data_IF_343170617287
#
_entry.id   IF_343170617287
#
_cell.length_a   1.000
_cell.length_b   1.000
_cell.length_c   1.000
_cell.angle_alpha   90.00
_cell.angle_beta   90.00
_cell.angle_gamma   90.00
#
_symmetry.space_group_name_H-M   'P 1'
#
loop_
_entity.id
_entity.type
_entity.pdbx_description
1 polymer ?
#
# COMPACT_ATOMS: atom_id res chain seq x y z
N UNK A 1 -6.47 9.88 -3.43
CA UNK A 1 -7.68 9.91 -3.26
C UNK A 1 -8.06 8.79 -1.99
N UNK A 2 -8.65 8.72 -1.12
CA UNK A 2 -9.21 7.35 -0.44
C UNK A 2 -10.60 6.80 -1.27
N UNK A 3 -11.21 6.03 -0.15
CA UNK A 3 -12.15 5.44 -0.94
C UNK A 3 -13.50 6.75 -0.97
N UNK A 4 -14.08 6.61 -1.92
CA UNK A 4 -15.31 7.56 -2.06
C UNK A 4 -16.39 7.01 -0.99
N UNK A 5 -16.42 8.06 0.08
CA UNK A 5 -17.75 7.68 0.64
C UNK A 5 -18.54 9.38 0.55
N UNK A 6 -19.93 9.06 0.28
CA UNK A 6 -20.58 9.98 0.72
C UNK A 6 -20.64 11.32 1.46
N UNK A 7 -21.17 12.11 1.12
CA UNK A 7 -20.97 13.27 2.51
C UNK A 7 -21.79 12.86 3.55
N UNK A 8 -23.26 12.15 3.59
CA UNK A 8 -23.75 11.45 4.38
C UNK A 8 -23.24 10.40 5.34
N UNK A 9 -22.28 10.35 4.72
CA UNK A 9 -21.77 8.68 4.99
C UNK A 9 -21.61 8.80 6.73
N UNK A 10 -22.04 8.18 7.89
CA UNK A 10 -21.72 7.99 9.13
C UNK A 10 -20.35 8.17 9.77
N UNK A 11 -19.68 7.34 8.74
CA UNK A 11 -17.97 7.85 9.41
C UNK A 11 -17.84 9.60 8.73
N UNK A 12 -17.82 9.73 7.60
CA UNK A 12 -17.65 11.29 7.44
C UNK A 12 -18.44 12.36 8.33
N UNK A 13 -19.96 12.09 8.30
CA UNK A 13 -20.32 12.85 9.36
C UNK A 13 -19.46 13.01 10.83
N UNK A 14 -19.19 11.57 12.02
CA UNK A 14 -18.08 11.52 12.47
C UNK A 14 -17.06 11.82 12.72
N UNK A 15 -16.50 12.44 11.45
CA UNK A 15 -14.91 12.79 11.14
C UNK A 15 -13.92 11.49 11.61
N UNK A 16 -14.75 10.57 11.23
CA UNK A 16 -13.83 9.52 11.34
C UNK A 16 -12.13 9.17 10.79
N UNK A 17 -11.36 8.86 10.97
CA UNK A 17 -10.02 9.18 11.05
C UNK A 17 -9.95 7.88 9.47
N UNK A 18 -9.27 8.54 8.17
CA UNK A 18 -9.08 7.83 7.31
C UNK A 18 -10.50 7.54 6.61
N UNK A 19 -11.49 8.30 6.71
CA UNK A 19 -12.46 8.40 6.58
C UNK A 19 -13.86 9.63 5.83
N UNK A 20 -12.81 10.61 4.96
CA UNK A 20 -12.98 11.60 5.14
C UNK A 20 -13.36 11.67 3.75
N UNK A 21 -14.39 12.68 2.98
CA UNK A 21 -15.16 12.97 1.71
C UNK A 21 -13.60 13.48 0.78
N UNK A 22 -13.77 12.27 -0.45
CA UNK A 22 -12.19 13.42 -1.31
C UNK A 22 -12.61 14.72 -1.71
N UNK A 23 -11.87 15.43 -2.23
CA UNK A 23 -11.83 16.86 -2.75
C UNK A 23 -12.08 16.68 -4.48
N UNK A 24 -12.53 17.11 -5.73
CA UNK A 24 -12.71 16.76 -6.42
C UNK A 24 -12.47 17.64 -6.86
N UNK A 25 -11.42 18.44 -8.46
CA UNK A 25 -11.94 19.35 -9.03
C UNK A 25 -13.05 20.00 -9.73
N UNK A 26 -13.15 20.95 -9.64
CA UNK A 26 -14.60 21.64 -10.02
C UNK A 26 -14.73 21.78 -11.75
N UNK A 27 -13.32 22.02 -12.38
CA UNK A 27 -13.31 22.33 -13.75
C UNK A 27 -13.19 20.90 -14.41
N UNK A 28 -12.78 20.15 -13.91
CA UNK A 28 -12.54 18.83 -14.78
C UNK A 28 -14.21 17.76 -14.93
N UNK A 29 -14.96 18.23 -16.11
CA UNK A 29 -15.86 17.71 -15.90
C UNK A 29 -16.22 15.89 -16.21
N UNK A 30 -16.66 14.88 -15.41
CA UNK A 30 -15.87 13.43 -15.53
C UNK A 30 -15.18 12.72 -15.09
N UNK A 31 -14.09 13.55 -14.36
CA UNK A 31 -13.00 13.39 -13.68
C UNK A 31 -13.35 12.46 -12.90
N UNK A 32 -13.94 13.06 -11.49
CA UNK A 32 -14.44 11.80 -10.79
C UNK A 32 -15.08 10.55 -10.85
N UNK A 33 -16.06 10.41 -11.97
CA UNK A 33 -16.54 9.47 -12.21
C UNK A 33 -15.87 8.43 -12.82
N UNK A 34 -14.98 8.82 -13.75
CA UNK A 34 -13.81 7.65 -14.29
C UNK A 34 -12.55 7.21 -13.51
N UNK A 35 -12.58 8.20 -12.47
CA UNK A 35 -11.35 7.69 -10.89
C UNK A 35 -12.11 6.79 -10.17
N UNK A 36 -13.14 6.79 -9.98
CA UNK A 36 -14.58 5.85 -8.90
C UNK A 36 -14.38 4.81 -9.49
N UNK A 37 -14.95 4.83 -11.04
CA UNK A 37 -14.90 3.60 -12.08
C UNK A 37 -14.09 2.65 -11.98
N UNK A 38 -12.75 3.56 -12.61
CA UNK A 38 -11.26 2.65 -11.92
C UNK A 38 -10.90 1.93 -10.70
N UNK A 39 -11.47 2.93 -9.35
CA UNK A 39 -11.46 2.27 -8.40
C UNK A 39 -12.34 0.84 -7.86
N UNK A 40 -13.31 1.06 -8.19
CA UNK A 40 -14.27 -0.04 -8.23
C UNK A 40 -13.27 -1.12 -8.84
N UNK A 41 -13.13 -1.29 -10.36
CA UNK A 41 -12.53 -2.37 -11.00
C UNK A 41 -11.11 -3.06 -10.06
N UNK A 42 -10.56 -2.21 -9.71
CA UNK A 42 -9.34 -2.47 -9.08
C UNK A 42 -9.89 -2.73 -7.62
N UNK A 43 -10.64 -2.46 -6.62
CA UNK A 43 -10.64 -3.11 -5.69
C UNK A 43 -11.98 -5.04 -6.25
N UNK A 44 -12.51 -5.03 -7.23
CA UNK A 44 -12.60 -6.00 -7.67
C UNK A 44 -11.62 -7.01 -7.95
N UNK A 45 -10.65 -6.49 -8.14
CA UNK A 45 -9.66 -7.46 -8.55
C UNK A 45 -8.71 -8.00 -7.22
N UNK A 46 -8.85 -6.75 -6.52
CA UNK A 46 -7.99 -7.03 -4.97
C UNK A 46 -8.26 -7.71 -4.22
N UNK A 47 -9.78 -8.01 -4.16
CA UNK A 47 -10.28 -9.05 -3.83
C UNK A 47 -10.26 -10.15 -4.12
N UNK A 48 -10.34 -10.55 -5.48
CA UNK A 48 -9.69 -11.83 -6.09
C UNK A 48 -8.77 -12.06 -5.71
N UNK A 49 -7.57 -11.14 -5.58
CA UNK A 49 -5.88 -11.81 -5.46
C UNK A 49 -6.15 -12.09 -3.52
N UNK A 50 -6.84 -11.39 -2.82
CA UNK A 50 -6.90 -11.50 -1.45
C UNK A 50 -7.08 -12.87 -0.92
N UNK A 51 -7.89 -13.53 -1.84
CA UNK A 51 -8.31 -15.07 -1.82
C UNK A 51 -7.23 -16.12 -2.22
N UNK A 52 -6.46 -15.77 -3.50
CA UNK A 52 -5.51 -16.25 -3.49
C UNK A 52 -3.97 -16.14 -2.43
N UNK A 53 -3.99 -15.36 -1.77
CA UNK A 53 -3.41 -14.65 -0.89
C UNK A 53 -3.79 -15.69 0.47
N UNK A 54 -5.22 -16.64 0.71
CA UNK A 54 -5.67 -16.92 1.77
C UNK A 54 -5.19 -18.49 1.18
N UNK A 55 -5.48 -19.09 0.37
CA UNK A 55 -4.77 -20.13 -0.72
C UNK A 55 -3.29 -20.58 -0.66
N UNK A 56 -2.82 -19.58 -1.02
CA UNK A 56 -1.55 -19.44 -0.64
C UNK A 56 -0.60 -19.41 0.75
N UNK A 57 -1.37 -19.44 1.70
CA UNK A 57 -1.28 -19.55 3.19
C UNK A 57 -1.97 -20.73 3.57
N UNK A 58 -2.58 -21.65 3.13
CA UNK A 58 -3.13 -22.70 3.54
C UNK A 58 -4.06 -22.48 4.15
N UNK A 59 -5.00 -21.33 4.42
CA UNK A 59 -6.17 -21.17 4.45
C UNK A 59 -7.77 -21.35 3.61
N UNK A 60 -8.49 -21.10 3.90
CA UNK A 60 -9.77 -21.02 3.28
C UNK A 60 -9.94 -19.29 2.10
N UNK A 61 -10.48 -19.74 1.04
CA UNK A 61 -10.13 -18.46 0.04
C UNK A 61 -10.87 -17.53 0.86
N UNK A 62 -11.91 -18.08 1.32
CA UNK A 62 -12.98 -16.54 1.84
C UNK A 62 -12.76 -16.37 3.39
N UNK A 63 -11.17 -16.61 4.07
CA UNK A 63 -10.76 -16.39 5.35
C UNK A 63 -10.56 -14.87 5.47
N UNK A 64 -10.30 -14.08 3.88
CA UNK A 64 -10.30 -12.61 4.53
C UNK A 64 -11.92 -12.09 4.02
N UNK A 65 -12.59 -12.95 3.53
CA UNK A 65 -13.56 -11.96 2.82
C UNK A 65 -14.24 -11.02 3.83
N UNK A 66 -14.66 -11.21 5.23
CA UNK A 66 -15.10 -10.27 6.58
C UNK A 66 -13.98 -9.15 6.76
N UNK A 67 -12.90 -9.53 7.15
CA UNK A 67 -11.83 -8.21 7.45
C UNK A 67 -11.95 -6.82 5.71
N UNK A 68 -12.10 -7.60 4.64
CA UNK A 68 -12.08 -6.75 3.63
C UNK A 68 -13.70 -6.26 3.15
N UNK A 69 -14.60 -6.86 3.88
CA UNK A 69 -16.14 -6.68 3.36
C UNK A 69 -16.21 -5.36 3.20
N UNK A 70 -15.76 -4.06 4.21
CA UNK A 70 -15.65 -2.55 3.61
C UNK A 70 -14.00 -2.31 3.67
N UNK A 71 -13.58 -2.49 2.64
CA UNK A 71 -11.99 -2.36 2.63
C UNK A 71 -11.68 -0.93 2.99
N UNK A 72 -10.38 -0.33 3.28
CA UNK A 72 -9.58 0.77 2.84
C UNK A 72 -8.83 0.86 2.01
N UNK A 73 -9.07 1.80 0.71
CA UNK A 73 -7.87 1.88 -0.40
C UNK A 73 -7.61 3.35 -0.54
N UNK A 74 -6.58 3.23 -0.73
CA UNK A 74 -5.96 4.86 -1.70
C UNK A 74 -5.52 4.25 -3.24
N UNK A 75 -5.77 5.43 -3.68
CA UNK A 75 -5.36 5.90 -5.30
C UNK A 75 -4.42 7.10 -5.14
N UNK A 76 -2.82 6.75 -5.42
CA UNK A 76 -2.26 7.52 -6.07
C UNK A 76 -1.69 7.66 -7.25
N UNK A 77 -2.16 8.67 -7.74
CA UNK A 77 -1.72 8.82 -9.51
C UNK A 77 -0.32 9.85 -9.13
N UNK A 78 0.92 9.46 -10.07
CA UNK A 78 2.27 10.21 -9.55
C UNK A 78 2.55 10.47 -10.68
N UNK A 79 2.77 12.08 -11.33
CA UNK A 79 3.76 12.01 -12.45
C UNK A 79 5.14 12.40 -11.59
N UNK A 80 6.32 11.66 -12.64
CA UNK A 80 7.52 12.20 -12.56
C UNK A 80 8.33 12.72 -13.71
N UNK A 81 8.33 14.20 -13.82
CA UNK A 81 8.43 15.02 -15.18
C UNK A 81 9.86 14.61 -15.65
N UNK A 82 10.42 14.41 -16.68
CA UNK A 82 11.34 13.83 -17.14
C UNK A 82 12.37 15.17 -16.40
N UNK A 83 13.49 14.62 -16.66
CA UNK A 83 14.81 15.27 -15.61
C UNK A 83 16.02 15.26 -16.69
N UNK A 84 16.83 15.64 -17.00
CA UNK A 84 17.73 15.65 -17.93
C UNK A 84 19.06 15.53 -17.43
N UNK A 85 19.30 15.40 -16.33
CA UNK A 85 20.20 14.86 -15.55
C UNK A 85 20.34 15.17 -14.02
N UNK A 86 19.57 14.02 -13.37
CA UNK A 86 19.43 13.89 -12.16
C UNK A 86 20.57 13.20 -11.91
N UNK A 87 20.79 13.85 -10.54
CA UNK A 87 21.72 13.10 -9.47
C UNK A 87 21.70 11.60 -9.50
N UNK A 88 22.88 10.85 -9.43
CA UNK A 88 22.78 9.73 -8.88
C UNK A 88 21.89 8.82 -7.67
N UNK A 89 22.08 10.38 -6.60
CA UNK A 89 21.16 9.54 -4.96
C UNK A 89 19.74 10.19 -6.02
N UNK A 90 19.65 11.00 -6.62
CA UNK A 90 17.80 11.73 -6.51
C UNK A 90 16.98 10.51 -7.53
N UNK A 91 15.85 10.19 -6.20
CA UNK A 91 14.89 9.56 -6.68
C UNK A 91 13.50 10.18 -6.80
N UNK A 92 12.64 10.53 -7.84
CA UNK A 92 11.66 10.77 -7.65
C UNK A 92 10.78 9.89 -6.43
N UNK A 93 10.87 8.58 -5.85
CA UNK A 93 10.92 8.13 -4.71
C UNK A 93 11.41 7.54 -4.07
N UNK A 94 12.15 7.80 -3.20
CA UNK A 94 13.31 7.27 -2.16
C UNK A 94 12.92 5.81 -1.54
N UNK A 95 13.68 5.02 -1.54
CA UNK A 95 13.79 3.54 -1.18
C UNK A 95 12.77 3.37 0.01
N UNK A 96 11.60 2.49 0.21
CA UNK A 96 10.45 2.05 0.95
C UNK A 96 9.88 0.82 0.79
N UNK A 97 8.89 0.53 2.02
CA UNK A 97 8.02 -0.28 1.78
C UNK A 97 6.71 0.37 1.68
N UNK A 98 5.72 -0.61 1.12
CA UNK A 98 4.57 0.03 1.16
C UNK A 98 3.99 -0.30 2.26
N UNK A 99 2.65 0.89 3.57
CA UNK A 99 2.00 0.25 4.08
C UNK A 99 1.14 -0.98 4.30
N UNK A 100 0.39 -1.05 2.93
CA UNK A 100 -0.55 -1.73 2.90
C UNK A 100 -0.59 -3.37 2.83
N UNK A 101 -1.75 -3.46 3.03
CA UNK A 101 -1.83 -5.24 2.69
C UNK A 101 -1.46 -5.87 1.49
N UNK A 102 -2.19 -5.07 0.22
CA UNK A 102 -1.66 -4.80 -1.44
C UNK A 102 -1.42 -3.92 -1.60
N UNK A 103 -0.61 -3.56 -2.74
CA UNK A 103 -0.38 -2.55 -3.85
C UNK A 103 -0.52 -3.15 -4.87
N UNK A 104 -1.84 -2.50 -6.04
CA UNK A 104 -1.58 -2.76 -7.33
C UNK A 104 -0.87 -1.65 -8.27
N UNK A 105 0.21 -1.52 -9.15
CA UNK A 105 0.78 -0.50 -9.94
C UNK A 105 0.74 -0.81 -11.23
N UNK A 106 -0.44 0.31 -11.93
CA UNK A 106 -0.30 0.41 -13.63
C UNK A 106 0.66 1.28 -13.59
N UNK A 107 2.29 1.00 -14.16
CA UNK A 107 3.16 2.08 -14.58
C UNK A 107 2.98 2.15 -16.01
N UNK A 108 3.05 3.24 -16.65
CA UNK A 108 3.42 3.97 -18.38
C UNK A 108 4.19 2.85 -18.32
N UNK A 109 4.73 2.79 -19.91
CA UNK A 109 5.43 2.51 -20.67
C UNK A 109 7.04 2.33 -20.13
N UNK A 110 7.10 3.82 -19.63
CA UNK A 110 7.97 4.55 -19.03
C UNK A 110 9.07 3.90 -18.13
N UNK A 111 10.23 2.98 -18.13
CA UNK A 111 10.51 2.33 -16.97
C UNK A 111 11.62 3.56 -15.78
N UNK A 112 11.77 3.14 -14.71
CA UNK A 112 11.79 3.75 -13.74
C UNK A 112 11.71 3.10 -11.85
N UNK A 113 10.69 2.05 -12.00
CA UNK A 113 10.71 1.19 -10.72
C UNK A 113 12.02 0.37 -10.92
N UNK A 114 12.53 0.04 -9.30
CA UNK A 114 13.62 -0.58 -8.79
C UNK A 114 13.21 -1.57 -7.57
N UNK A 115 13.36 -2.70 -7.30
CA UNK A 115 12.90 -3.40 -6.28
C UNK A 115 14.28 -4.08 -5.59
N UNK A 116 14.37 -4.03 -4.20
CA UNK A 116 15.26 -4.52 -3.83
C UNK A 116 15.39 -5.91 -3.30
N UNK A 117 15.56 -7.29 -3.91
CA UNK A 117 16.10 -8.24 -3.81
C UNK A 117 16.39 -8.98 -2.17
N UNK A 118 16.13 -9.69 -1.54
CA UNK A 118 16.56 -10.56 -0.11
C UNK A 118 18.05 -10.48 -0.08
N UNK A 119 18.84 -10.46 -1.43
CA UNK A 119 20.27 -10.41 -1.14
C UNK A 119 20.73 -9.14 -1.35
N UNK A 120 19.77 -8.31 -0.83
CA UNK A 120 20.36 -6.83 -1.07
C UNK A 120 20.19 -6.18 -2.38
N UNK A 121 20.32 -6.64 -3.48
CA UNK A 121 20.41 -6.14 -4.76
C UNK A 121 19.23 -5.42 -4.92
N UNK A 122 19.29 -4.42 -5.76
CA UNK A 122 18.49 -3.42 -6.81
C UNK A 122 18.49 -4.05 -7.76
N UNK A 123 16.54 -4.86 -8.66
CA UNK A 123 16.94 -4.56 -10.05
C UNK A 123 15.56 -4.03 -10.75
N UNK A 124 15.64 -3.50 -11.93
CA UNK A 124 14.44 -2.93 -12.60
C UNK A 124 13.17 -4.17 -12.62
N UNK A 125 12.61 -3.23 -12.24
CA UNK A 125 11.20 -4.00 -12.95
C UNK A 125 10.57 -3.42 -13.94
N UNK A 126 10.60 -4.25 -14.81
CA UNK A 126 10.33 -3.70 -16.02
C UNK A 126 8.24 -3.32 -16.14
N UNK A 127 8.22 -2.39 -16.82
CA UNK A 127 7.03 -2.06 -17.69
C UNK A 127 6.07 -3.31 -18.21
N UNK A 128 5.24 -3.91 -17.90
CA UNK A 128 4.94 -4.99 -18.97
C UNK A 128 3.68 -4.25 -19.51
N UNK A 129 3.09 -4.61 -21.13
CA UNK A 129 1.82 -3.75 -21.31
C UNK A 129 0.72 -4.83 -20.93
N UNK A 130 -0.62 -4.08 -20.77
CA UNK A 130 -1.99 -4.86 -19.95
C UNK A 130 -1.78 -5.70 -19.21
N UNK A 131 -0.34 -5.29 -17.79
CA UNK A 131 -0.30 -5.84 -16.47
C UNK A 131 0.09 -4.87 -16.12
N UNK A 132 -0.35 -5.31 -14.26
CA UNK A 132 -0.72 -4.69 -12.68
C UNK A 132 0.75 -5.23 -12.21
N UNK A 133 1.86 -4.21 -11.91
CA UNK A 133 2.86 -4.68 -10.72
C UNK A 133 1.81 -5.05 -9.20
N UNK A 134 2.14 -5.80 -9.25
CA UNK A 134 1.65 -6.79 -7.50
C UNK A 134 2.98 -6.84 -6.56
N UNK A 135 2.24 -6.11 -5.14
CA UNK A 135 3.41 -6.35 -4.12
C UNK A 135 2.72 -6.58 -3.07
N UNK A 136 3.29 -7.20 -2.14
CA UNK A 136 2.44 -7.17 -0.72
C UNK A 136 3.05 -5.65 0.64
N UNK A 137 2.46 -5.14 1.49
CA UNK A 137 3.23 -4.05 2.10
C UNK A 137 3.13 -4.97 3.23
N UNK A 138 3.17 -3.82 4.25
CA UNK A 138 4.00 -4.42 5.94
C UNK A 138 2.77 -4.32 6.47
N UNK A 139 1.22 -4.23 6.33
CA UNK A 139 0.22 -5.37 6.74
C UNK A 139 0.25 -6.28 6.28
N UNK A 140 0.41 -7.07 5.28
CA UNK A 140 0.57 -8.01 4.68
C UNK A 140 1.51 -9.12 5.38
N UNK A 141 2.67 -8.61 5.44
CA UNK A 141 3.81 -9.21 6.48
C UNK A 141 3.49 -8.90 7.63
N UNK A 142 3.16 -9.03 8.45
CA UNK A 142 2.61 -8.66 10.15
C UNK A 142 1.02 -9.27 9.77
N UNK A 143 0.36 -9.57 9.13
CA UNK A 143 -0.75 -10.60 9.23
C UNK A 143 -0.20 -12.11 8.98
N UNK A 144 0.75 -11.60 8.30
CA UNK A 144 1.43 -13.36 8.10
C UNK A 144 2.85 -14.00 8.85
N UNK A 145 3.21 -13.07 9.55
CA UNK A 145 4.08 -13.36 10.59
C UNK A 145 5.92 -13.75 9.31
N UNK A 146 5.88 -12.46 8.81
CA UNK A 146 7.26 -12.53 7.78
C UNK A 146 6.66 -14.12 7.02
N UNK A 147 5.67 -14.32 6.43
CA UNK A 147 5.74 -15.43 5.00
C UNK A 147 5.80 -14.83 3.92
N UNK A 148 4.71 -13.55 3.74
CA UNK A 148 5.08 -12.68 2.50
C UNK A 148 5.77 -11.46 3.59
N UNK A 149 6.84 -10.86 2.69
CA UNK A 149 7.60 -9.54 3.00
C UNK A 149 7.37 -8.49 2.19
N UNK A 150 7.33 -6.96 2.77
CA UNK A 150 6.97 -6.26 2.06
C UNK A 150 8.65 -5.85 1.33
N UNK A 151 8.43 -5.60 0.08
CA UNK A 151 9.28 -5.54 -0.85
C UNK A 151 9.74 -4.45 -0.83
N UNK A 152 11.37 -3.82 -0.20
CA UNK A 152 11.64 -2.32 -0.31
C UNK A 152 11.84 -2.20 -2.30
N UNK A 153 11.27 -0.96 -2.23
CA UNK A 153 11.35 -0.62 -3.63
C UNK A 153 11.43 0.77 -4.05
N UNK A 154 12.12 1.70 -4.92
CA UNK A 154 12.11 2.97 -5.66
C UNK A 154 11.56 3.45 -6.48
N UNK A 155 11.37 4.34 -7.07
CA UNK A 155 11.06 4.91 -8.28
C UNK A 155 11.83 6.30 -8.68
N UNK A 156 12.76 6.66 -10.15
CA UNK A 156 13.74 7.28 -10.49
C UNK A 156 13.34 7.23 -11.88
N UNK A 157 13.18 8.27 -12.44
CA UNK A 157 13.10 9.09 -13.83
C UNK A 157 14.01 9.29 -14.73
N UNK A 158 14.72 8.41 -14.71
CA UNK A 158 16.03 8.41 -15.67
C UNK A 158 15.78 8.25 -17.32
N UNK A 159 14.35 8.12 -17.85
CA UNK A 159 14.37 7.40 -19.35
C UNK A 159 14.12 8.93 -20.27
N UNK A 160 13.95 9.92 -19.89
CA UNK A 160 14.33 11.07 -20.91
C UNK A 160 12.80 11.31 -21.26
N UNK A 161 11.39 10.80 -20.72
CA UNK A 161 10.20 10.83 -21.22
C UNK A 161 9.77 10.84 -19.89
N UNK A 162 8.27 11.94 -19.51
CA UNK A 162 6.78 11.85 -18.71
C UNK A 162 6.76 10.39 -18.10
N UNK A 163 7.01 10.36 -17.01
CA UNK A 163 6.46 8.59 -16.34
C UNK A 163 4.91 9.15 -15.51
N UNK A 164 4.34 7.89 -15.35
CA UNK A 164 3.16 8.29 -14.34
C UNK A 164 3.10 6.86 -13.87
N UNK A 165 2.37 6.69 -12.91
CA UNK A 165 2.23 5.42 -12.06
C UNK A 165 0.62 6.02 -11.64
N UNK A 166 -0.14 4.75 -11.33
CA UNK A 166 -1.02 4.35 -10.55
C UNK A 166 -0.51 3.71 -9.85
N UNK A 167 -0.88 4.14 -8.22
CA UNK A 167 -0.71 3.04 -7.11
C UNK A 167 -2.42 2.70 -6.35
N UNK A 168 -2.60 1.72 -6.65
CA UNK A 168 -3.90 1.12 -5.41
C UNK A 168 -3.83 0.69 -4.68
N UNK A 169 -3.61 1.15 -3.36
CA UNK A 169 -3.16 0.90 -2.20
C UNK A 169 -4.23 -0.05 -1.40
N UNK A 170 -4.39 -1.39 -1.26
CA UNK A 170 -5.44 -2.03 -0.57
C UNK A 170 -5.27 -2.18 0.68
N UNK A 171 -6.05 -2.27 1.60
CA UNK A 171 -6.32 -2.92 3.66
C UNK A 171 -7.37 -2.98 3.35
N UNK A 172 -7.47 -3.84 4.69
CA UNK A 172 -8.77 -4.21 5.09
C UNK A 172 -9.77 -2.95 5.87
N UNK A 173 -10.62 -3.38 6.50
CA UNK A 173 -11.68 -2.22 7.06
C UNK A 173 -10.46 -1.86 7.83
N UNK A 174 -10.59 -0.26 8.06
CA UNK A 174 -9.69 0.36 9.73
C UNK A 174 -10.22 -0.17 10.89
N UNK A 175 -11.54 -0.92 11.15
CA UNK A 175 -11.56 -1.50 12.45
C UNK A 175 -11.52 -3.09 12.64
N UNK A 176 -11.01 -3.79 11.48
CA UNK A 176 -10.75 -4.95 11.70
C UNK A 176 -9.31 -5.53 12.54
N UNK A 177 -8.91 -5.81 13.89
CA UNK A 177 -7.58 -6.18 14.23
C UNK A 177 -6.46 -7.19 13.05
N UNK A 178 -5.77 -6.53 13.04
CA UNK A 178 -4.39 -7.32 12.58
C UNK A 178 -3.97 -8.13 12.95
N UNK A 179 -4.33 -9.65 13.02
CA UNK A 179 -2.79 -10.44 14.08
C UNK A 179 -2.68 -11.51 12.74
N UNK A 180 -1.78 -12.12 12.98
CA UNK A 180 -0.94 -13.41 12.62
C UNK A 180 -1.87 -14.41 12.37
N UNK A 181 -2.19 -15.01 11.41
CA UNK A 181 -2.98 -16.32 10.69
C UNK A 181 -2.76 -17.17 11.41
N UNK A 182 -3.27 -17.89 11.86
CA UNK A 182 -3.05 -19.72 12.44
C UNK A 182 -2.22 -20.33 11.64
N UNK A 183 -2.19 -20.18 10.20
CA UNK A 183 -1.35 -21.35 9.71
C UNK A 183 0.02 -20.61 9.46
N UNK A 184 0.41 -19.32 9.76
CA UNK A 184 1.83 -18.75 10.17
C UNK A 184 2.51 -18.70 11.46
N UNK A 185 1.83 -19.29 12.55
CA UNK A 185 2.27 -19.76 13.71
C UNK A 185 2.42 -21.12 14.05
N UNK A 186 3.66 -21.03 14.63
CA UNK A 186 4.14 -22.45 15.36
C UNK A 186 4.54 -22.71 16.43
N UNK A 187 4.76 -23.48 17.62
CA UNK A 187 5.46 -23.22 18.95
C UNK A 187 7.36 -22.73 18.83
N UNK A 188 7.87 -22.84 17.62
CA UNK A 188 9.20 -22.37 17.23
C UNK A 188 9.28 -20.96 16.42
N UNK A 189 7.72 -20.93 16.32
CA UNK A 189 7.35 -19.17 15.44
C UNK A 189 6.11 -18.70 16.06
N UNK A 190 6.08 -18.17 17.29
CA UNK A 190 5.08 -17.73 17.79
C UNK A 190 4.86 -15.90 17.04
N UNK A 191 3.56 -15.33 17.52
CA UNK A 191 3.12 -14.36 16.94
C UNK A 191 4.37 -12.96 17.31
N UNK A 192 4.96 -12.73 16.36
CA UNK A 192 6.19 -11.87 16.16
C UNK A 192 5.83 -10.31 15.94
N UNK A 193 4.09 -10.06 15.67
CA UNK A 193 3.55 -8.57 16.11
C UNK A 193 2.70 -8.41 17.17
N UNK A 194 2.59 -7.82 17.59
CA UNK A 194 1.31 -7.37 18.61
C UNK A 194 -0.17 -6.95 17.51
N UNK A 195 -1.38 -7.70 17.93
CA UNK A 195 -2.27 -7.57 17.53
C UNK A 195 -2.95 -5.85 17.61
N UNK A 196 -2.82 -5.05 15.89
CA UNK A 196 -2.97 -4.11 15.43
C UNK A 196 -3.94 -3.50 15.01
N UNK A 197 -5.07 -2.44 14.61
CA UNK A 197 -5.54 -2.01 14.36
C UNK A 197 -5.31 -1.04 12.90
N UNK A 198 -6.35 -1.38 11.63
CA UNK A 198 -4.72 0.08 10.34
C UNK A 198 -5.32 1.36 10.84
N UNK A 199 -6.42 1.64 12.00
CA UNK A 199 -6.33 3.15 12.06
C UNK A 199 -5.11 3.63 12.89
N UNK A 200 -4.76 2.51 14.33
CA UNK A 200 -3.91 3.14 15.02
C UNK A 200 -2.07 2.41 14.52
N UNK A 201 -1.73 1.34 13.46
CA UNK A 201 -0.97 1.08 12.95
C UNK A 201 -0.40 2.49 11.61
N UNK A 202 -1.52 2.90 11.14
CA UNK A 202 -1.66 3.97 10.28
C UNK A 202 -1.01 5.29 11.11
N UNK A 203 -1.58 5.71 12.16
CA UNK A 203 -1.21 6.74 13.11
C UNK A 203 0.20 6.76 13.55
N UNK A 204 0.61 5.69 14.13
CA UNK A 204 1.95 5.28 14.51
C UNK A 204 2.77 5.53 12.71
N UNK A 205 2.61 5.30 12.17
CA UNK A 205 3.51 5.16 10.93
C UNK A 205 3.50 6.61 10.43
N UNK A 206 2.34 7.75 10.33
CA UNK A 206 2.61 9.03 9.94
C UNK A 206 3.56 9.27 11.10
N UNK A 207 3.18 9.49 12.48
CA UNK A 207 4.06 9.93 13.54
C UNK A 207 5.67 9.53 13.08
N UNK A 208 6.07 8.44 12.92
CA UNK A 208 7.19 7.89 12.69
C UNK A 208 7.67 8.81 11.33
N UNK A 209 6.61 8.75 10.45
CA UNK A 209 7.28 9.28 9.19
C UNK A 209 7.22 10.69 9.05
N UNK A 210 6.66 11.43 9.66
CA UNK A 210 6.49 13.42 9.27
C UNK A 210 7.31 13.65 10.52
N UNK A 211 8.14 13.39 11.36
CA UNK A 211 9.14 13.70 12.21
C UNK A 211 7.76 14.58 13.73
N UNK A 212 7.08 13.93 13.81
CA UNK A 212 6.22 14.52 14.62
C UNK A 212 7.33 13.33 16.49
N UNK A 213 7.93 12.64 16.04
CA UNK A 213 8.00 11.68 17.09
C UNK A 213 9.54 12.72 17.97
N UNK A 214 9.54 12.51 18.86
CA UNK A 214 11.20 12.71 19.42
C UNK A 214 12.08 11.59 19.01
N UNK A 215 13.69 11.79 19.28
CA UNK A 215 15.04 11.33 18.59
C UNK A 215 14.68 9.92 19.00
N UNK A 216 14.46 9.70 20.88
CA UNK A 216 14.26 8.65 21.01
C UNK A 216 13.28 7.40 20.71
N UNK A 217 11.89 7.79 20.19
CA UNK A 217 10.81 7.48 19.73
C UNK A 217 11.09 7.13 18.76
N UNK A 218 11.65 7.42 17.63
CA UNK A 218 12.53 7.10 16.23
C UNK A 218 13.38 5.77 16.12
N UNK A 219 14.22 5.61 17.20
CA UNK A 219 15.50 5.07 17.51
C UNK A 219 14.69 3.40 17.98
N UNK A 220 13.20 3.80 18.70
CA UNK A 220 12.87 2.72 18.85
C UNK A 220 12.48 1.81 18.40
N UNK A 221 11.60 2.63 17.33
CA UNK A 221 10.57 2.19 16.20
C UNK A 221 11.37 1.94 14.91
N UNK A 222 12.68 1.56 14.74
CA UNK A 222 14.01 1.39 13.85
C UNK A 222 14.03 0.20 14.01
N UNK A 223 14.38 0.28 15.49
CA UNK A 223 14.81 -1.08 16.29
C UNK A 223 13.67 -2.09 16.15
N UNK A 224 12.53 -2.30 15.88
CA UNK A 224 11.54 -3.05 16.24
C UNK A 224 10.53 -3.24 14.61
N UNK A 225 11.13 -2.41 13.41
CA UNK A 225 10.88 -2.88 12.63
C UNK A 225 9.43 -1.83 12.01
N UNK A 226 9.16 -0.80 13.18
CA UNK A 226 7.90 -0.29 13.02
C UNK A 226 7.93 1.05 12.23
N UNK A 227 8.98 1.63 11.31
CA UNK A 227 9.41 2.55 10.60
C UNK A 227 9.74 1.90 8.60
#
# INVERSE_FOLDING_TARGET
>A
MARDLPSDHPDVLADRRFRSANRWPSDLPGFRKVIVDYCHTMEELARKLVRLYARALGLPAEYFDQPFKEPQYKLRMTHYPHQADPPDDESGIAPHTDTSFLTLLAPNDVPGLSIRTQSGKWISAPAIPDAFLVNGGQLLQRWTNDYFLATPHRAVNRSGGERYALAFFFDSNIDWPVAAVPTCITPDKPPKYATTYYTDYMIRYQRLTYNVLSTGERRFALRFGIA
#
